data_IF_480636037851
#
_entry.id   IF_480636037851
#
_cell.length_a   1.000
_cell.length_b   1.000
_cell.length_c   1.000
_cell.angle_alpha   90.00
_cell.angle_beta   90.00
_cell.angle_gamma   90.00
#
_symmetry.space_group_name_H-M   'P 1'
#
loop_
_entity.id
_entity.type
_entity.pdbx_description
1 polymer ?
#
# COMPACT_ATOMS: atom_id res chain seq x y z
N UNK A 1 -7.34 24.13 9.34
CA UNK A 1 -8.28 22.75 8.67
C UNK A 1 -9.23 22.78 8.09
N UNK A 2 -9.62 23.50 6.82
CA UNK A 2 -11.34 23.30 6.27
C UNK A 2 -12.01 22.78 6.96
N UNK A 3 -13.06 23.59 7.06
CA UNK A 3 -14.23 22.67 7.32
C UNK A 3 -14.79 21.52 6.49
N UNK A 4 -14.26 21.13 5.43
CA UNK A 4 -14.67 20.24 4.82
C UNK A 4 -14.44 18.71 4.52
N UNK A 5 -13.58 18.67 5.93
CA UNK A 5 -13.01 17.14 5.63
C UNK A 5 -13.43 16.22 7.06
N UNK A 6 -14.63 15.47 6.61
CA UNK A 6 -14.65 14.01 7.58
C UNK A 6 -14.49 12.81 7.11
N UNK A 7 -13.92 12.01 8.18
CA UNK A 7 -13.89 10.70 8.04
C UNK A 7 -14.83 9.87 6.81
N UNK A 8 -16.13 9.62 6.81
CA UNK A 8 -16.65 9.51 6.04
C UNK A 8 -16.10 9.91 4.28
N UNK A 9 -16.30 10.86 4.24
CA UNK A 9 -15.56 11.45 3.28
C UNK A 9 -14.28 10.51 2.69
N UNK A 10 -13.24 10.67 3.68
CA UNK A 10 -12.00 10.04 3.35
C UNK A 10 -12.06 8.42 3.11
N UNK A 11 -13.02 7.42 4.08
CA UNK A 11 -13.59 6.38 3.54
C UNK A 11 -13.85 6.40 1.83
N UNK A 12 -14.87 7.16 1.31
CA UNK A 12 -15.86 7.16 0.19
C UNK A 12 -14.28 7.30 -0.68
N UNK A 13 -13.61 8.26 -0.23
CA UNK A 13 -12.22 8.61 -1.57
C UNK A 13 -11.28 7.22 -1.75
N UNK A 14 -10.76 6.55 -0.69
CA UNK A 14 -10.15 6.01 -0.61
C UNK A 14 -10.83 4.52 -1.27
N UNK A 15 -12.05 4.08 -1.21
CA UNK A 15 -12.86 3.37 -1.95
C UNK A 15 -12.81 3.38 -3.52
N UNK A 16 -13.16 4.72 -3.92
CA UNK A 16 -13.31 5.58 -5.16
C UNK A 16 -11.67 5.12 -5.78
N UNK A 17 -10.83 5.56 -5.31
CA UNK A 17 -9.26 5.10 -5.80
C UNK A 17 -8.68 4.20 -6.23
N UNK A 18 -9.21 2.96 -5.37
CA UNK A 18 -8.99 1.51 -5.26
C UNK A 18 -9.75 0.45 -6.75
N UNK A 19 -11.11 1.51 -6.69
CA UNK A 19 -11.96 0.97 -7.56
C UNK A 19 -11.43 1.65 -8.55
N UNK A 20 -10.81 3.13 -9.06
CA UNK A 20 -10.32 3.36 -10.14
C UNK A 20 -8.84 2.45 -10.12
N UNK A 21 -8.12 2.58 -9.31
CA UNK A 21 -7.28 1.06 -9.88
C UNK A 21 -7.20 0.20 -10.28
N UNK A 22 -8.72 -0.88 -9.97
CA UNK A 22 -9.29 -1.55 -9.94
C UNK A 22 -9.67 -2.06 -11.62
N UNK A 23 -10.40 -1.21 -12.35
CA UNK A 23 -10.74 -0.34 -13.39
C UNK A 23 -9.58 -0.40 -14.54
N UNK A 24 -8.46 0.13 -13.80
CA UNK A 24 -6.90 0.57 -14.61
C UNK A 24 -7.25 2.04 -15.24
N UNK A 25 -8.00 2.99 -14.48
CA UNK A 25 -8.19 4.21 -14.47
C UNK A 25 -7.19 5.10 -14.00
N UNK A 26 -7.04 4.59 -12.92
CA UNK A 26 -5.60 4.77 -12.06
C UNK A 26 -4.32 3.94 -12.00
N UNK A 27 -3.52 4.59 -13.31
CA UNK A 27 -2.04 3.96 -13.51
C UNK A 27 -1.22 4.66 -12.81
N UNK A 28 -1.06 5.70 -12.02
CA UNK A 28 -0.07 6.72 -11.30
C UNK A 28 0.02 6.21 -9.88
N UNK A 29 0.82 7.12 -9.19
CA UNK A 29 0.80 7.38 -7.76
C UNK A 29 0.17 7.69 -7.08
N UNK A 30 -0.16 6.95 -5.85
CA UNK A 30 -1.54 7.07 -4.88
C UNK A 30 -1.20 8.33 -4.33
N UNK A 31 -0.01 9.24 -3.92
CA UNK A 31 0.20 10.49 -3.54
C UNK A 31 -1.34 11.18 -3.22
N UNK A 32 -1.36 11.45 -2.27
CA UNK A 32 -2.94 12.45 -1.54
C UNK A 32 -3.86 12.35 -2.24
N UNK A 33 -3.95 11.03 -2.66
CA UNK A 33 -5.19 10.44 -3.62
C UNK A 33 -6.89 10.66 -2.91
N UNK A 34 -6.34 10.12 -1.24
CA UNK A 34 -7.14 9.89 -0.12
C UNK A 34 -6.65 10.64 1.30
N UNK A 35 -6.67 11.68 1.59
CA UNK A 35 -5.82 12.46 2.39
C UNK A 35 -5.94 11.94 3.53
N UNK A 36 -6.47 12.02 5.18
CA UNK A 36 -6.72 11.24 6.30
C UNK A 36 -6.69 9.43 6.05
N UNK A 37 -6.42 8.75 5.26
CA UNK A 37 -6.73 7.09 5.10
C UNK A 37 -5.41 6.70 5.35
N UNK A 38 -5.14 5.74 6.03
CA UNK A 38 -3.40 5.28 5.79
C UNK A 38 -3.49 4.50 4.47
N UNK A 39 -2.32 4.77 4.04
CA UNK A 39 -1.79 3.87 2.70
C UNK A 39 -0.74 3.24 3.63
N UNK A 40 -0.71 1.91 2.58
CA UNK A 40 -0.24 0.57 2.72
C UNK A 40 1.05 0.26 1.85
N UNK A 41 2.30 -0.08 2.00
CA UNK A 41 3.12 -1.05 1.49
C UNK A 41 2.80 -2.62 0.93
N UNK A 42 2.50 -3.18 0.07
CA UNK A 42 2.46 -4.32 0.15
C UNK A 42 3.29 -5.74 -0.46
N UNK A 43 3.81 -6.90 0.26
CA UNK A 43 4.47 -7.68 0.23
C UNK A 43 4.20 -9.32 0.22
N UNK A 44 3.46 -9.33 -0.89
CA UNK A 44 2.67 -11.00 -1.69
C UNK A 44 3.65 -12.25 -1.49
N UNK A 45 3.75 -13.02 -0.75
CA UNK A 45 5.01 -13.99 -0.84
C UNK A 45 4.01 -15.52 -0.49
N UNK A 46 4.51 -16.38 -0.71
CA UNK A 46 4.08 -18.22 -0.68
C UNK A 46 4.36 -18.21 0.33
N UNK A 47 3.33 -18.77 1.24
CA UNK A 47 2.85 -19.51 2.88
C UNK A 47 4.67 -19.95 3.14
N UNK A 48 4.93 -20.99 2.29
CA UNK A 48 6.39 -21.15 3.27
C UNK A 48 7.66 -20.20 3.24
N UNK A 49 6.90 -18.88 2.89
CA UNK A 49 8.07 -17.82 3.68
C UNK A 49 7.30 -16.90 4.69
N UNK A 50 6.16 -16.83 5.56
CA UNK A 50 5.07 -16.36 6.02
C UNK A 50 5.68 -15.84 7.13
N UNK A 51 6.36 -16.89 7.60
CA UNK A 51 7.33 -17.04 9.47
C UNK A 51 8.50 -16.12 9.35
N UNK A 52 8.96 -16.28 8.15
CA UNK A 52 10.47 -15.91 8.23
C UNK A 52 10.36 -14.48 7.96
N UNK A 53 9.34 -13.94 6.83
CA UNK A 53 9.04 -12.62 6.79
C UNK A 53 8.13 -11.75 8.23
N UNK A 54 7.45 -12.37 8.33
CA UNK A 54 6.88 -11.99 9.93
C UNK A 54 8.31 -12.14 11.06
N UNK A 55 8.68 -13.12 11.37
CA UNK A 55 10.01 -12.41 11.86
C UNK A 55 10.89 -11.41 11.77
N UNK A 56 11.41 -11.05 10.02
CA UNK A 56 12.32 -9.81 9.52
C UNK A 56 10.94 -8.63 10.19
N UNK A 57 9.87 -8.98 9.74
CA UNK A 57 9.14 -7.38 10.42
C UNK A 57 9.17 -7.30 12.07
N UNK A 58 9.13 -8.55 12.59
CA UNK A 58 9.17 -7.81 13.91
C UNK A 58 10.01 -7.49 14.61
N UNK A 59 11.84 -8.04 13.86
CA UNK A 59 13.03 -7.67 14.45
C UNK A 59 13.38 -6.20 13.63
N UNK A 60 12.43 -5.77 12.67
CA UNK A 60 12.37 -4.74 11.73
C UNK A 60 11.41 -3.54 12.04
N UNK A 61 11.29 -3.28 12.68
CA UNK A 61 9.42 -2.79 13.57
C UNK A 61 9.42 -1.46 12.62
N UNK A 62 10.66 -0.63 12.84
CA UNK A 62 10.91 0.57 12.44
C UNK A 62 10.43 0.67 10.89
N UNK A 63 11.58 0.03 9.61
CA UNK A 63 11.08 0.19 8.66
C UNK A 63 10.26 -0.64 8.14
N UNK A 64 9.64 -1.74 8.92
CA UNK A 64 8.82 -2.83 8.50
C UNK A 64 7.52 -2.99 9.45
N UNK A 65 6.61 -1.90 9.62
CA UNK A 65 5.68 -1.82 10.54
C UNK A 65 4.72 -2.10 9.95
N UNK A 66 4.56 -3.29 10.99
CA UNK A 66 3.32 -4.38 10.12
C UNK A 66 2.06 -3.89 10.62
N UNK A 67 0.98 -3.90 9.37
CA UNK A 67 -0.27 -2.86 10.05
C UNK A 67 -1.61 -4.23 9.73
N UNK A 68 -1.21 -5.26 8.93
CA UNK A 68 -1.95 -6.44 8.51
C UNK A 68 -1.43 -8.00 7.73
N UNK A 69 -1.85 -8.82 8.28
CA UNK A 69 -1.19 -9.83 7.46
C UNK A 69 -2.80 -10.58 7.18
N UNK A 70 -2.87 -11.25 6.12
CA UNK A 70 -3.93 -11.73 5.39
C UNK A 70 -4.29 -13.65 5.52
N UNK A 71 -5.07 -14.40 5.60
CA UNK A 71 -4.84 -15.48 5.55
C UNK A 71 -4.15 -15.93 4.46
N UNK A 72 -3.79 -16.80 4.38
CA UNK A 72 -3.00 -18.24 3.24
C UNK A 72 -4.28 -18.05 2.09
N UNK A 73 -3.74 -17.82 0.90
CA UNK A 73 -4.92 -17.75 -0.45
C UNK A 73 -6.18 -16.65 -0.50
N UNK A 74 -6.37 -16.04 0.81
CA UNK A 74 -7.42 -14.72 0.81
C UNK A 74 -6.80 -13.92 0.47
N UNK A 75 -7.21 -13.36 -0.39
CA UNK A 75 -6.94 -12.15 -1.74
C UNK A 75 -7.83 -10.49 -0.60
N UNK A 76 -9.02 -10.88 0.38
CA UNK A 76 -9.50 -9.88 0.48
C UNK A 76 -8.96 -9.31 1.73
N UNK A 77 -8.86 -8.36 2.69
CA UNK A 77 -8.17 -7.32 3.16
C UNK A 77 -9.50 -6.91 4.74
N UNK A 78 -10.41 -7.63 5.16
CA UNK A 78 -11.69 -7.13 5.81
C UNK A 78 -11.44 -6.28 6.61
N UNK A 79 -10.06 -6.26 7.68
CA UNK A 79 -9.80 -5.04 8.61
C UNK A 79 -9.25 -4.46 8.48
N UNK A 80 -9.06 -4.09 7.13
CA UNK A 80 -8.24 -2.59 6.64
C UNK A 80 -9.24 -1.85 5.72
N UNK A 81 -10.31 -2.43 5.08
CA UNK A 81 -11.45 -1.71 4.60
C UNK A 81 -12.56 -2.77 3.64
N UNK A 82 -13.63 -1.83 3.58
CA UNK A 82 -14.58 -2.73 2.77
C UNK A 82 -14.00 -3.02 1.66
N UNK A 83 -14.61 -4.05 0.34
CA UNK A 83 -14.32 -4.70 -0.57
C UNK A 83 -13.09 -4.76 -1.13
N UNK A 84 -11.97 -4.11 0.03
CA UNK A 84 -10.34 -4.51 -0.87
C UNK A 84 -10.09 -5.96 -1.34
N UNK A 85 -9.73 -5.71 -2.97
CA UNK A 85 -9.09 -7.17 -3.21
C UNK A 85 -7.93 -6.64 -4.08
N UNK A 86 -6.53 -7.44 -2.89
CA UNK A 86 -5.58 -7.13 -3.36
C UNK A 86 -4.59 -7.27 -4.48
N UNK A 87 -5.65 -7.61 -5.47
CA UNK A 87 -4.94 -8.70 -6.05
C UNK A 87 -5.02 -7.50 -7.74
N UNK A 88 -6.10 -6.51 -7.45
CA UNK A 88 -6.66 -5.20 -8.49
C UNK A 88 -6.57 -3.84 -7.81
N UNK A 89 -6.41 -3.80 -6.79
CA UNK A 89 -6.89 -2.34 -6.35
C UNK A 89 -5.64 -1.66 -5.90
N UNK A 90 -4.47 -2.06 -6.50
CA UNK A 90 -3.34 -1.07 -6.67
C UNK A 90 -2.95 -0.49 -8.04
N UNK A 91 -2.77 0.38 -8.31
CA UNK A 91 -2.35 0.81 -9.58
C UNK A 91 -1.20 -0.34 -10.86
N UNK A 92 -0.28 -0.26 -9.45
CA UNK A 92 0.77 -1.49 -10.00
C UNK A 92 1.48 -2.20 -8.66
N UNK A 93 1.93 -3.72 -9.73
CA UNK A 93 2.41 -4.54 -8.69
C UNK A 93 3.81 -4.91 -9.76
N UNK A 94 5.04 -5.05 -8.66
CA UNK A 94 5.96 -5.41 -8.86
C UNK A 94 6.24 -7.23 -9.05
N UNK A 95 6.49 -7.86 -9.69
CA UNK A 95 7.01 -8.73 -9.98
C UNK A 95 8.35 -9.36 -10.03
N UNK A 96 8.40 -10.29 -8.90
CA UNK A 96 9.79 -10.89 -8.56
C UNK A 96 9.83 -12.59 -9.00
N UNK A 97 10.68 -13.03 -9.47
CA UNK A 97 11.27 -13.97 -9.34
C UNK A 97 12.66 -14.66 -9.80
N UNK A 98 12.55 -15.93 -8.51
CA UNK A 98 14.29 -16.02 -8.07
C UNK A 98 15.31 -14.91 -7.66
N UNK A 99 14.17 -13.57 -6.74
CA UNK A 99 14.74 -12.62 -6.76
C UNK A 99 15.20 -11.57 -7.74
N UNK A 100 14.70 -11.37 -8.32
CA UNK A 100 15.28 -11.09 -9.91
C UNK A 100 13.53 -10.07 -10.01
N UNK A 101 13.64 -8.70 -10.77
CA UNK A 101 12.33 -7.85 -10.80
C UNK A 101 12.35 -8.59 -12.55
N UNK A 102 10.79 -9.10 -12.84
CA UNK A 102 10.67 -9.93 -13.87
C UNK A 102 9.27 -8.70 -14.63
N UNK A 103 8.33 -8.69 -14.22
CA UNK A 103 7.83 -7.90 -14.81
C UNK A 103 7.13 -6.23 -13.71
N UNK A 104 6.46 -5.75 -14.43
CA UNK A 104 5.35 -4.49 -13.90
C UNK A 104 3.88 -5.33 -14.42
N UNK A 105 2.73 -5.00 -13.59
CA UNK A 105 1.54 -5.49 -13.59
C UNK A 105 0.63 -4.69 -13.08
N UNK A 106 -0.50 -4.08 -13.40
CA UNK A 106 -1.41 -3.64 -13.07
C UNK A 106 -2.88 -4.65 -12.18
N UNK A 107 -2.78 -6.20 -12.78
CA UNK A 107 -3.48 -7.19 -11.71
C UNK A 107 -2.72 -8.70 -11.89
N UNK A 108 -2.72 -8.93 -10.78
CA UNK A 108 -2.19 -9.96 -10.36
C UNK A 108 -3.04 -11.14 -9.95
N UNK A 109 -4.28 -11.11 -10.60
CA UNK A 109 -5.08 -11.99 -10.62
C UNK A 109 -4.94 -13.11 -10.96
N UNK A 110 -4.21 -13.58 -11.95
CA UNK A 110 -3.79 -14.78 -13.19
C UNK A 110 -2.47 -15.42 -12.73
N UNK A 111 -2.17 -14.07 -11.76
CA UNK A 111 -0.29 -14.74 -10.71
C UNK A 111 -0.52 -15.28 -9.50
N UNK A 112 -1.89 -14.95 -8.96
CA UNK A 112 -2.30 -15.57 -7.49
C UNK A 112 -2.28 -17.01 -7.56
N UNK A 113 -1.92 -17.35 -6.07
CA UNK A 113 -1.82 -18.80 -5.79
C UNK A 113 -2.71 -18.96 -4.40
N UNK A 114 -3.07 -20.11 -4.01
CA UNK A 114 -3.71 -20.54 -3.17
C UNK A 114 -3.27 -20.45 -2.07
N UNK A 115 -1.54 -20.71 -1.51
CA UNK A 115 -0.81 -20.14 -0.68
C UNK A 115 -0.30 -18.80 -0.49
N UNK A 116 -0.63 -17.96 -1.40
CA UNK A 116 -0.23 -16.45 -1.14
C UNK A 116 -0.80 -15.82 0.31
N UNK A 117 -0.09 -15.52 0.85
CA UNK A 117 0.06 -14.59 2.38
C UNK A 117 0.42 -12.75 1.35
N UNK A 118 -0.62 -12.07 2.18
CA UNK A 118 -0.45 -10.77 1.78
C UNK A 118 0.01 -10.04 3.29
N UNK A 119 1.19 -9.40 3.44
CA UNK A 119 1.79 -8.17 4.53
C UNK A 119 1.34 -6.78 3.90
N UNK A 120 0.38 -6.24 4.43
CA UNK A 120 0.24 -5.10 4.85
C UNK A 120 1.46 -3.77 5.35
N UNK A 121 2.46 -3.51 5.15
CA UNK A 121 3.08 -2.53 5.54
C UNK A 121 2.76 -0.93 5.93
N UNK A 122 2.92 -0.35 6.80
CA UNK A 122 3.02 1.03 7.07
C UNK A 122 3.97 1.78 6.15
N UNK A 123 2.98 2.71 5.50
CA UNK A 123 3.92 4.26 5.01
C UNK A 123 4.59 5.00 5.96
N UNK A 124 5.51 5.79 5.37
CA UNK A 124 5.91 7.23 6.10
C UNK A 124 4.72 8.34 5.79
N UNK A 125 3.96 8.51 5.17
CA UNK A 125 2.91 9.62 4.87
C UNK A 125 2.18 10.14 6.05
N UNK A 126 2.15 9.78 7.10
CA UNK A 126 1.22 10.01 8.08
C UNK A 126 2.57 11.62 8.72
N UNK A 127 3.61 10.83 8.47
CA UNK A 127 4.81 11.85 8.89
C UNK A 127 4.89 13.27 7.83
N UNK A 128 4.28 13.38 6.53
CA UNK A 128 4.05 14.45 5.70
C UNK A 128 2.95 14.96 6.04
N UNK A 129 1.87 14.44 6.36
CA UNK A 129 0.71 15.56 6.95
C UNK A 129 1.43 16.28 8.21
N UNK A 130 1.98 15.72 9.06
CA UNK A 130 2.28 16.47 10.35
C UNK A 130 3.70 17.42 10.00
N UNK A 131 4.60 17.12 8.85
CA UNK A 131 4.83 18.29 8.57
C UNK A 131 4.36 19.54 7.71
N UNK A 132 3.42 19.10 7.11
CA UNK A 132 2.88 20.29 6.47
C UNK A 132 2.50 20.91 7.47
N UNK A 133 1.06 20.36 8.64
CA UNK A 133 0.36 21.21 9.57
C UNK A 133 1.73 21.96 10.47
N UNK A 134 2.98 21.87 10.65
CA UNK A 134 3.55 22.95 10.91
C UNK A 134 4.62 23.61 10.04
N UNK A 135 4.11 23.88 9.06
CA UNK A 135 4.87 24.83 7.62
C UNK A 135 6.15 24.44 7.34
N UNK A 136 6.50 23.18 7.27
CA UNK A 136 7.55 22.44 7.22
C UNK A 136 7.70 21.70 5.71
N UNK A 137 6.86 22.25 4.31
CA UNK A 137 6.69 21.48 3.42
C UNK A 137 7.75 20.10 2.60
N UNK A 138 7.56 18.93 2.88
CA UNK A 138 8.27 18.18 2.14
C UNK A 138 8.33 18.02 0.76
N UNK A 139 9.86 18.47 0.38
CA UNK A 139 10.20 18.51 -0.95
C UNK A 139 9.63 17.82 -2.35
N UNK A 140 9.53 16.37 -1.95
CA UNK A 140 8.59 15.65 -3.22
C UNK A 140 6.96 16.16 -3.41
N UNK A 141 6.40 16.64 -2.37
CA UNK A 141 4.83 17.49 -2.45
C UNK A 141 5.17 18.62 -3.05
N UNK A 142 5.78 19.83 -3.20
CA UNK A 142 5.90 20.46 -3.70
C UNK A 142 6.69 20.22 -5.52
N UNK A 143 7.07 19.32 -6.19
CA UNK A 143 7.54 18.56 -6.99
C UNK A 143 6.90 17.97 -7.78
N UNK A 144 5.67 17.32 -7.19
CA UNK A 144 4.94 16.19 -7.55
C UNK A 144 5.46 14.94 -7.91
N UNK A 145 6.29 14.90 -6.87
CA UNK A 145 7.26 13.38 -6.74
C UNK A 145 7.25 12.88 -5.84
N UNK A 146 7.57 10.88 -6.37
CA UNK A 146 7.38 10.64 -4.84
C UNK A 146 8.77 10.77 -4.30
N UNK A 147 9.08 10.34 -3.31
CA UNK A 147 9.88 10.50 -2.15
C UNK A 147 11.04 9.54 -2.57
N UNK A 148 12.15 10.30 -2.50
CA UNK A 148 13.71 9.59 -2.78
C UNK A 148 13.89 8.81 -2.11
N UNK A 149 13.86 7.33 -1.99
CA UNK A 149 14.26 6.23 -1.23
C UNK A 149 15.91 5.52 -2.30
N UNK A 150 16.70 5.52 -1.05
CA UNK A 150 18.21 5.07 -1.18
C UNK A 150 18.37 3.88 -0.52
N UNK A 151 18.90 2.27 -1.19
CA UNK A 151 19.64 1.46 -0.13
C UNK A 151 20.82 2.29 0.60
N UNK A 152 20.94 1.88 1.93
CA UNK A 152 21.93 2.11 2.72
C UNK A 152 22.59 0.87 3.38
#
# INVERSE_FOLDING_TARGET
MSSDYTPQKARKLSRETRLQARTGELADITLNLAPGVVQGNVAILPKKWDEDFLKFCWANPKPCPLLAVSEPGDPMLPRLGLDIDIRTDLPMYRVFRDGVMDQDVADISSLWQDDFVTFVLGCSFSFDEALRDANIPPRHLQLGSSTAMYRT
#
